data_IF_676207137632
#
_entry.id   IF_676207137632
#
_cell.length_a   1.000
_cell.length_b   1.000
_cell.length_c   1.000
_cell.angle_alpha   90.00
_cell.angle_beta   90.00
_cell.angle_gamma   90.00
#
_symmetry.space_group_name_H-M   'P 1'
#
loop_
_entity.id
_entity.type
_entity.pdbx_description
1 polymer ?
#
# COMPACT_ATOMS: atom_id res chain seq x y z
N UNK A 1 -8.76 -5.69 -20.59
CA UNK A 1 -8.24 -5.61 -19.15
C UNK A 1 -6.70 -4.65 -18.99
N UNK A 2 -6.93 -3.87 -19.01
CA UNK A 2 -5.33 -2.86 -18.97
C UNK A 2 -4.50 -3.59 -17.86
N UNK A 3 -3.49 -3.86 -18.38
CA UNK A 3 -2.34 -4.90 -17.54
C UNK A 3 -1.46 -3.71 -17.42
N UNK A 4 -2.23 -3.00 -16.12
CA UNK A 4 -1.37 -1.93 -15.37
C UNK A 4 0.25 -2.73 -15.02
N UNK A 5 0.92 -2.85 -15.25
CA UNK A 5 2.77 -2.93 -15.23
C UNK A 5 3.32 -2.05 -14.01
N UNK A 6 3.63 -2.32 -13.07
CA UNK A 6 4.39 -1.43 -12.00
C UNK A 6 5.64 -1.46 -12.49
N UNK A 7 6.84 -0.67 -12.59
CA UNK A 7 8.31 -0.16 -12.66
C UNK A 7 8.20 1.10 -11.09
N UNK A 8 8.59 0.08 -9.90
CA UNK A 8 9.12 0.63 -8.96
C UNK A 8 10.62 0.03 -8.60
N UNK A 9 11.07 1.02 -7.31
CA UNK A 9 12.11 0.86 -6.73
C UNK A 9 12.59 1.11 -5.29
N UNK A 10 12.38 0.16 -4.95
CA UNK A 10 11.80 0.26 -3.09
C UNK A 10 13.20 0.06 -2.27
N UNK A 11 13.96 0.83 -1.61
CA UNK A 11 14.90 0.90 -0.87
C UNK A 11 14.46 0.94 0.73
N UNK A 12 14.44 0.00 1.58
CA UNK A 12 14.14 0.48 2.66
C UNK A 12 15.95 0.19 3.26
N UNK A 13 16.23 1.13 4.28
CA UNK A 13 16.92 0.96 4.97
C UNK A 13 16.78 1.25 6.95
N UNK A 14 17.36 -0.08 7.27
CA UNK A 14 17.33 -0.22 8.62
C UNK A 14 18.60 -0.37 9.47
N UNK A 15 18.56 -0.43 10.79
CA UNK A 15 19.58 -0.25 12.09
C UNK A 15 20.22 -1.52 11.21
N UNK A 16 19.83 -2.74 11.37
CA UNK A 16 20.59 -4.00 10.91
C UNK A 16 21.08 -4.44 9.42
N UNK A 17 20.14 -3.37 8.35
CA UNK A 17 20.45 -3.74 6.79
C UNK A 17 19.78 -2.99 6.06
N UNK A 18 20.04 -3.39 4.57
CA UNK A 18 19.26 -2.59 3.54
C UNK A 18 18.43 -3.51 3.27
N UNK A 19 17.04 -3.80 2.40
CA UNK A 19 16.21 -4.07 1.82
C UNK A 19 15.77 -3.69 0.65
N UNK A 20 16.08 -4.16 -0.88
CA UNK A 20 15.36 -3.77 -2.18
C UNK A 20 14.23 -4.04 -2.58
N UNK A 21 13.30 -4.14 -2.72
CA UNK A 21 12.37 -4.82 -3.75
C UNK A 21 12.28 -3.88 -5.29
N UNK A 22 11.31 -4.57 -5.74
CA UNK A 22 10.99 -4.10 -7.01
C UNK A 22 9.65 -4.87 -7.26
N UNK A 23 8.60 -4.64 -7.32
CA UNK A 23 7.12 -5.05 -7.40
C UNK A 23 6.99 -4.56 -8.93
N UNK A 24 6.75 -6.01 -9.58
CA UNK A 24 6.14 -5.88 -10.60
C UNK A 24 4.35 -5.83 -11.44
N UNK A 25 3.39 -6.12 -9.86
CA UNK A 25 2.50 -5.68 -9.83
C UNK A 25 1.90 -4.86 -9.03
N UNK A 26 0.72 -4.72 -8.96
CA UNK A 26 0.11 -3.67 -8.08
C UNK A 26 0.10 -4.54 -6.15
N UNK A 27 -0.56 -5.68 -6.32
CA UNK A 27 -0.67 -6.64 -5.47
C UNK A 27 0.61 -6.72 -4.71
N UNK A 28 1.66 -6.94 -5.78
CA UNK A 28 3.18 -6.94 -4.87
C UNK A 28 3.48 -5.31 -3.99
N UNK A 29 3.28 -4.41 -4.85
CA UNK A 29 3.60 -2.84 -4.46
C UNK A 29 2.88 -2.80 -3.09
N UNK A 30 1.91 -3.23 -3.17
CA UNK A 30 0.48 -3.20 -1.61
C UNK A 30 1.42 -3.43 -0.51
N UNK A 31 1.29 -5.46 -0.98
CA UNK A 31 2.32 -5.97 0.44
C UNK A 31 3.74 -5.63 0.49
N UNK A 32 4.43 -5.21 -0.40
CA UNK A 32 5.98 -4.45 0.51
C UNK A 32 5.15 -3.26 1.19
N UNK A 33 4.17 -1.94 0.86
CA UNK A 33 4.26 -1.02 1.65
C UNK A 33 3.72 -1.45 2.60
N UNK A 34 3.03 -2.33 2.80
CA UNK A 34 2.17 -2.73 4.25
C UNK A 34 2.90 -3.28 4.99
N UNK A 35 4.07 -4.31 4.64
CA UNK A 35 5.17 -5.01 5.14
C UNK A 35 5.70 -4.08 6.15
N UNK A 36 6.73 -2.26 5.23
CA UNK A 36 7.31 -1.41 5.90
C UNK A 36 6.49 -0.81 6.72
N UNK A 37 5.29 -0.70 6.54
CA UNK A 37 4.49 0.24 7.52
C UNK A 37 3.98 -0.24 8.54
N UNK A 38 3.87 -1.79 8.87
CA UNK A 38 3.71 -2.30 9.89
C UNK A 38 5.25 -2.31 10.85
N UNK A 39 6.63 -3.01 10.21
CA UNK A 39 7.63 -2.79 10.46
C UNK A 39 7.87 -1.31 11.11
N UNK A 40 7.48 -0.53 10.73
CA UNK A 40 8.01 0.97 11.14
C UNK A 40 6.84 1.23 12.23
N UNK A 41 5.65 1.09 11.81
CA UNK A 41 4.63 1.94 12.75
C UNK A 41 3.87 1.03 13.55
N UNK A 42 4.09 -0.13 13.40
CA UNK A 42 3.14 -1.14 13.92
C UNK A 42 2.06 -1.66 13.78
N UNK A 43 1.28 -2.54 13.82
CA UNK A 43 0.23 -2.82 13.12
C UNK A 43 -0.95 -1.95 13.45
N UNK A 44 -0.95 -0.93 14.60
CA UNK A 44 -2.17 -0.63 15.02
C UNK A 44 -2.14 0.97 14.13
N UNK A 45 -1.17 1.05 14.04
CA UNK A 45 -0.70 2.20 13.28
C UNK A 45 -1.00 2.37 12.08
N UNK A 46 -0.77 0.88 11.32
CA UNK A 46 -0.10 0.51 10.09
C UNK A 46 -1.84 0.53 9.52
N UNK A 47 -3.20 0.16 10.08
CA UNK A 47 -4.38 -0.43 10.19
C UNK A 47 -5.44 1.19 9.89
N UNK A 48 -4.58 2.30 10.40
CA UNK A 48 -5.41 3.54 10.63
C UNK A 48 -4.95 3.99 9.62
N UNK A 49 -3.55 4.11 8.84
CA UNK A 49 -2.92 4.42 7.74
C UNK A 49 -4.04 4.07 6.35
N UNK A 50 -4.17 2.95 6.52
CA UNK A 50 -5.09 1.95 5.27
C UNK A 50 -6.34 2.35 5.08
N UNK A 51 -6.87 2.67 6.93
CA UNK A 51 -8.69 3.45 7.07
C UNK A 51 -8.62 4.92 6.27
N UNK A 52 -7.35 5.44 6.51
CA UNK A 52 -7.22 6.45 6.01
C UNK A 52 -7.81 6.84 4.38
N UNK A 53 -6.49 5.82 4.06
CA UNK A 53 -6.64 5.70 2.36
C UNK A 53 -8.11 5.56 1.78
N UNK A 54 -8.80 4.17 2.59
CA UNK A 54 -10.12 3.93 2.31
C UNK A 54 -11.40 5.34 2.00
N UNK A 55 -10.74 6.20 3.13
CA UNK A 55 -11.73 7.72 3.57
C UNK A 55 -11.58 8.39 1.72
N UNK A 56 -10.47 8.21 1.66
CA UNK A 56 -10.19 8.81 0.10
C UNK A 56 -11.27 8.42 -1.03
N UNK A 57 -11.40 6.90 -0.84
CA UNK A 57 -11.95 6.64 -1.84
C UNK A 57 -13.44 6.42 -1.61
N UNK A 58 -14.70 7.89 -1.57
CA UNK A 58 -15.73 7.75 -1.33
C UNK A 58 -16.29 6.28 -2.03
N UNK A 59 -17.01 5.43 -1.31
CA UNK A 59 -17.67 4.27 -1.66
C UNK A 59 -18.28 4.78 -2.45
N UNK A 60 -19.10 4.44 -3.81
CA UNK A 60 -19.37 4.40 -5.16
C UNK A 60 -20.91 3.89 -4.80
N UNK A 61 -21.25 4.38 -3.84
CA UNK A 61 -22.41 3.55 -3.18
C UNK A 61 -23.58 4.62 -2.60
N UNK A 62 -24.01 5.58 -3.14
CA UNK A 62 -24.93 6.79 -2.53
C UNK A 62 -25.68 6.74 -3.98
N UNK A 63 -26.06 6.04 -4.36
CA UNK A 63 -27.74 5.69 -5.43
C UNK A 63 -27.61 7.02 -6.29
N UNK A 64 -27.60 6.97 -7.30
CA UNK A 64 -28.55 7.37 -8.38
C UNK A 64 -29.75 6.37 -7.98
N UNK A 65 -30.38 7.49 -6.71
CA UNK A 65 -32.18 7.36 -6.70
C UNK A 65 -32.45 8.57 -7.99
N UNK A 66 -33.08 7.20 -8.82
CA UNK A 66 -35.00 7.66 -9.39
C UNK A 66 -35.01 6.98 -10.33
#
# INVERSE_FOLDING_TARGET
MTSLSIDADIKAKWADGHSSYSPGTTEELALIGIDLLVKELGIEAAQQFINQVFERYPTVSAEHAQ
#
